data_IF_456155009076
#
_entry.id   IF_456155009076
#
_cell.length_a   1.000
_cell.length_b   1.000
_cell.length_c   1.000
_cell.angle_alpha   90.00
_cell.angle_beta   90.00
_cell.angle_gamma   90.00
#
_symmetry.space_group_name_H-M   'P 1'
#
loop_
_entity.id
_entity.type
_entity.pdbx_description
1 polymer ?
#
# COMPACT_ATOMS: atom_id res chain seq x y z
N UNK A 1 6.92 -5.30 3.52
CA UNK A 1 7.45 -5.81 3.05
C UNK A 1 6.63 -6.21 1.69
N UNK A 2 7.25 -6.39 0.51
CA UNK A 2 6.01 -6.92 -0.29
C UNK A 2 6.72 -7.99 -1.40
N UNK A 3 5.72 -9.42 -0.53
CA UNK A 3 5.88 -10.55 -1.26
C UNK A 3 5.86 -10.83 -2.73
N UNK A 4 7.26 -11.54 -3.13
CA UNK A 4 7.40 -11.96 -4.14
C UNK A 4 6.43 -12.26 -5.03
N UNK A 5 5.81 -13.37 -4.03
CA UNK A 5 4.21 -13.76 -4.99
C UNK A 5 3.62 -13.19 -5.93
N UNK A 6 3.61 -11.80 -5.34
CA UNK A 6 2.59 -10.42 -5.31
C UNK A 6 2.73 -9.36 -6.37
N UNK A 7 3.94 -9.30 -6.04
CA UNK A 7 5.28 -8.48 -6.84
C UNK A 7 4.93 -8.02 -8.12
N UNK A 8 4.48 -9.39 -9.38
CA UNK A 8 4.15 -8.98 -10.44
C UNK A 8 3.19 -8.44 -10.63
N UNK A 9 2.18 -8.38 -9.93
CA UNK A 9 0.47 -8.45 -10.09
C UNK A 9 0.66 -6.74 -9.39
N UNK A 10 1.39 -6.16 -8.98
CA UNK A 10 1.01 -4.61 -8.59
C UNK A 10 1.64 -3.35 -9.54
N UNK A 11 0.97 -2.99 -10.06
CA UNK A 11 0.99 -2.39 -11.47
C UNK A 11 1.79 -0.99 -11.05
N UNK A 12 2.77 -0.67 -11.87
CA UNK A 12 4.04 0.47 -11.41
C UNK A 12 4.77 0.14 -10.44
N UNK A 13 5.13 -1.27 -10.02
CA UNK A 13 5.84 -1.51 -9.14
C UNK A 13 6.88 -0.68 -9.50
N UNK A 14 7.36 -0.98 -10.83
CA UNK A 14 8.75 0.02 -11.28
C UNK A 14 9.41 1.36 -10.91
N UNK A 15 8.06 1.95 -10.59
CA UNK A 15 7.92 3.32 -10.12
C UNK A 15 9.13 3.52 -8.80
N UNK A 16 8.97 2.24 -7.93
CA UNK A 16 9.59 2.18 -6.52
C UNK A 16 11.08 2.53 -6.85
N UNK A 17 11.64 3.13 -6.40
CA UNK A 17 13.31 3.43 -6.14
C UNK A 17 14.13 2.43 -5.69
N UNK A 18 15.08 1.73 -6.59
CA UNK A 18 15.46 0.78 -5.86
C UNK A 18 16.35 1.29 -4.37
N UNK A 19 16.40 1.87 -4.04
CA UNK A 19 16.89 2.63 -2.54
C UNK A 19 15.73 2.65 -1.77
N UNK A 20 14.75 1.96 -2.37
CA UNK A 20 13.51 2.38 -1.17
C UNK A 20 13.61 1.15 -0.03
N UNK A 21 12.96 1.46 0.87
CA UNK A 21 12.89 0.37 1.96
C UNK A 21 11.48 -0.03 1.49
N UNK A 22 11.30 -1.55 1.26
CA UNK A 22 9.90 -2.17 0.74
C UNK A 22 9.04 -2.36 1.85
N UNK A 23 9.48 -2.21 3.54
CA UNK A 23 9.12 -2.63 4.57
C UNK A 23 8.13 -1.37 4.80
N UNK A 24 8.83 0.18 4.33
CA UNK A 24 8.31 1.47 4.67
C UNK A 24 8.50 1.71 5.81
N UNK A 25 9.43 1.29 6.29
CA UNK A 25 9.32 1.33 7.81
C UNK A 25 9.62 3.30 8.39
N UNK A 26 8.62 3.59 9.17
CA UNK A 26 8.62 4.95 9.96
C UNK A 26 7.93 5.80 8.49
N UNK A 27 7.05 5.14 8.01
CA UNK A 27 6.84 5.83 6.97
C UNK A 27 5.25 6.37 7.30
N UNK A 28 4.99 7.74 7.09
CA UNK A 28 3.84 8.62 7.39
C UNK A 28 2.59 8.15 6.12
N UNK A 29 1.15 7.98 7.01
CA UNK A 29 0.37 7.80 6.09
C UNK A 29 -0.25 9.55 6.20
N UNK A 30 0.27 9.97 4.73
CA UNK A 30 -0.89 11.35 4.41
C UNK A 30 -2.31 11.41 4.34
N UNK A 31 -2.41 10.59 3.32
CA UNK A 31 -4.07 10.60 3.37
C UNK A 31 -4.52 9.37 2.84
N UNK A 32 -5.91 8.45 2.97
CA UNK A 32 -6.37 7.86 2.55
C UNK A 32 -7.46 7.60 2.32
N UNK A 33 -7.99 7.79 1.57
CA UNK A 33 -9.22 8.30 0.68
C UNK A 33 -10.21 6.56 -0.13
N UNK A 34 -11.49 6.86 0.62
CA UNK A 34 -12.16 5.32 0.25
C UNK A 34 -13.53 6.18 -0.47
N UNK A 35 -13.72 5.64 -1.56
CA UNK A 35 -14.92 5.36 -2.88
C UNK A 35 -15.67 4.18 -2.75
N UNK A 36 -17.26 4.41 -2.66
CA UNK A 36 -17.33 3.19 -2.63
C UNK A 36 -17.98 2.33 -3.93
N UNK A 37 -17.37 3.08 -5.17
CA UNK A 37 -16.96 2.49 -6.49
C UNK A 37 -18.75 2.15 -6.85
N UNK A 38 -18.78 1.21 -8.01
CA UNK A 38 -20.21 0.92 -8.51
C UNK A 38 -20.42 -0.54 -8.21
N UNK A 39 -19.59 -1.54 -7.63
CA UNK A 39 -20.20 -2.86 -6.78
C UNK A 39 -19.06 -2.91 -6.09
N UNK A 40 -17.86 -2.81 -6.11
CA UNK A 40 -16.69 -2.48 -4.83
C UNK A 40 -15.69 -1.42 -4.88
N UNK A 41 -15.61 -1.22 -3.71
CA UNK A 41 -15.13 0.11 -3.58
C UNK A 41 -13.55 -0.03 -4.10
N UNK A 42 -13.43 1.79 -3.77
CA UNK A 42 -11.68 1.87 -4.40
C UNK A 42 -11.39 2.85 -2.98
N UNK A 43 -9.39 2.21 -3.07
CA UNK A 43 -9.06 3.69 -1.79
C UNK A 43 -7.72 4.12 -2.76
N UNK A 44 -7.41 5.13 -2.41
CA UNK A 44 -6.00 5.91 -2.39
C UNK A 44 -5.79 6.16 -1.23
N UNK A 45 -4.03 5.62 -1.03
CA UNK A 45 -3.28 5.70 -0.16
C UNK A 45 -2.44 6.43 -0.49
N UNK A 46 -1.87 7.75 0.29
CA UNK A 46 -0.46 8.47 0.29
C UNK A 46 0.49 7.76 1.12
N UNK A 47 1.74 7.63 0.90
CA UNK A 47 2.71 7.01 2.14
C UNK A 47 3.88 8.02 2.26
N UNK A 48 3.87 8.58 3.17
CA UNK A 48 5.64 9.32 2.75
C UNK A 48 6.29 9.03 3.60
N UNK A 49 7.31 7.98 2.57
CA UNK A 49 9.05 7.59 2.92
C UNK A 49 9.97 8.48 2.65
N UNK A 50 10.82 7.20 2.64
CA UNK A 50 12.22 7.84 2.12
C UNK A 50 13.04 6.84 0.98
N UNK A 51 14.05 7.47 0.21
CA UNK A 51 14.72 6.78 -0.36
C UNK A 51 16.10 6.88 -0.31
N UNK A 52 17.35 5.95 -0.58
CA UNK A 52 18.88 6.68 -0.37
C UNK A 52 19.37 6.67 -1.62
N UNK A 53 19.67 7.81 -2.12
CA UNK A 53 20.69 7.84 -3.67
C UNK A 53 21.68 8.82 -3.09
N UNK A 54 23.10 8.21 -3.82
CA UNK A 54 24.65 9.36 -4.07
C UNK A 54 24.48 9.52 -2.16
N UNK A 55 24.47 8.72 -1.25
CA UNK A 55 24.68 8.82 0.50
C UNK A 55 23.38 10.00 0.45
N UNK A 56 22.67 10.57 0.44
CA UNK A 56 21.56 11.19 0.45
C UNK A 56 20.34 10.70 0.54
N UNK A 57 19.31 11.06 1.77
CA UNK A 57 18.13 10.69 2.24
C UNK A 57 17.40 11.69 1.87
N UNK A 58 16.51 11.35 0.84
CA UNK A 58 15.27 12.37 0.06
C UNK A 58 13.87 11.71 0.76
N UNK A 59 12.96 12.40 1.27
CA UNK A 59 11.39 11.75 1.26
C UNK A 59 10.46 12.13 -0.11
N UNK A 60 9.78 10.97 -0.26
CA UNK A 60 9.81 10.45 -1.22
C UNK A 60 8.01 10.32 -0.84
N UNK A 61 6.87 10.73 -1.69
CA UNK A 61 5.58 10.30 -1.48
C UNK A 61 5.40 9.11 -2.84
N UNK A 62 4.72 7.78 -2.28
CA UNK A 62 4.19 6.89 -2.98
C UNK A 62 3.00 6.61 -2.77
N UNK A 63 1.91 6.71 -3.99
CA UNK A 63 0.58 6.86 -3.92
C UNK A 63 0.25 5.42 -4.50
N UNK A 64 -0.62 4.52 -3.08
CA UNK A 64 -1.34 3.25 -3.84
C UNK A 64 -2.81 3.52 -3.96
N UNK A 65 -3.00 3.13 -5.41
CA UNK A 65 -4.67 2.71 -5.34
C UNK A 65 -4.60 1.51 -5.48
N UNK A 66 -5.69 1.15 -5.19
CA UNK A 66 -6.44 -0.46 -4.31
C UNK A 66 -8.03 -0.37 -5.15
N UNK A 67 -8.57 -1.22 -5.85
CA UNK A 67 -9.42 -1.33 -6.19
C UNK A 67 -9.78 -2.59 -5.77
N UNK A 68 -11.29 -2.96 -6.33
CA UNK A 68 -11.79 -4.25 -6.14
C UNK A 68 -11.79 -4.78 -4.67
N UNK A 69 -12.08 -3.47 -3.72
CA UNK A 69 -11.79 -4.13 -2.13
C UNK A 69 -12.86 -4.81 -1.88
N UNK A 70 -12.09 -6.21 -0.99
CA UNK A 70 -13.06 -7.29 -0.01
C UNK A 70 -12.75 -7.49 1.07
N UNK A 71 -11.97 -6.41 1.94
CA UNK A 71 -12.34 -6.05 2.99
C UNK A 71 -11.47 -4.79 3.21
N UNK A 72 -11.97 -4.00 4.15
CA UNK A 72 -11.29 -2.56 4.53
C UNK A 72 -11.67 -2.59 5.68
N UNK A 73 -10.87 -2.40 6.88
CA UNK A 73 -10.38 -2.79 8.42
C UNK A 73 -9.39 -1.63 8.87
N UNK A 74 -9.80 -0.84 9.94
CA UNK A 74 -9.02 -0.26 10.32
C UNK A 74 -9.91 -0.16 11.54
N UNK A 75 -8.85 -0.57 12.54
CA UNK A 75 -8.86 -0.88 14.14
C UNK A 75 -8.56 0.34 14.90
N UNK A 76 -7.75 0.95 14.95
CA UNK A 76 -7.86 2.47 15.91
C UNK A 76 -7.64 3.78 14.81
N UNK A 77 -7.74 4.58 15.15
CA UNK A 77 -7.87 6.17 14.62
C UNK A 77 -6.51 6.19 13.98
N UNK A 78 -6.62 6.52 12.69
CA UNK A 78 -5.06 6.97 11.89
C UNK A 78 -4.70 8.25 12.57
N UNK A 79 -3.70 8.38 13.62
CA UNK A 79 -3.01 9.93 13.91
C UNK A 79 -1.78 10.00 12.56
N UNK A 80 -1.33 10.88 12.47
CA UNK A 80 0.32 10.78 11.79
C UNK A 80 1.27 10.11 12.57
N UNK A 81 0.98 8.87 12.47
CA UNK A 81 2.48 8.32 13.37
C UNK A 81 2.81 7.18 12.41
N UNK A 82 3.88 7.12 12.44
CA UNK A 82 4.73 5.53 12.08
C UNK A 82 4.00 4.16 11.42
N UNK A 83 4.23 3.98 10.45
CA UNK A 83 4.04 2.39 9.88
C UNK A 83 4.60 1.90 9.10
N UNK A 84 4.38 0.24 8.97
CA UNK A 84 5.15 -0.26 7.95
C UNK A 84 4.24 -1.36 6.87
N UNK A 85 4.78 -1.10 5.92
CA UNK A 85 3.83 -1.97 5.03
C UNK A 85 4.20 -3.33 4.69
N UNK A 86 3.19 -4.01 4.56
CA UNK A 86 3.20 -5.30 4.11
C UNK A 86 2.35 -5.61 3.14
N UNK A 87 2.54 -6.26 1.73
CA UNK A 87 1.27 -6.51 0.88
C UNK A 87 1.54 -8.28 0.55
N UNK A 88 1.18 -8.88 0.72
CA UNK A 88 1.10 -10.01 0.37
C UNK A 88 -0.53 -11.21 -0.24
N UNK A 89 -0.37 -11.95 -1.00
CA UNK A 89 -1.74 -13.02 -0.97
C UNK A 89 -2.36 -13.18 0.12
N UNK A 90 -3.63 -12.58 -0.42
CA UNK A 90 -4.84 -13.27 0.73
C UNK A 90 -5.07 -15.09 1.14
N UNK A 91 -4.64 -15.19 2.19
CA UNK A 91 -4.73 -16.82 2.74
C UNK A 91 -6.04 -17.31 2.15
N UNK A 92 -7.33 -16.93 1.74
CA UNK A 92 -8.51 -17.75 1.41
C UNK A 92 -8.53 -17.93 -0.37
N UNK A 93 -7.66 -18.17 -0.81
CA UNK A 93 -7.60 -18.55 -2.40
C UNK A 93 -8.98 -19.14 -3.06
N UNK A 94 -8.91 -19.84 -2.05
CA UNK A 94 -9.91 -20.81 -2.31
C UNK A 94 -11.17 -21.07 -2.34
N UNK A 95 -11.37 -19.95 -1.87
CA UNK A 95 -12.56 -19.00 -1.78
C UNK A 95 -13.30 -18.41 -2.86
N UNK A 96 -13.97 -18.12 -3.48
CA UNK A 96 -14.41 -17.10 -4.60
C UNK A 96 -14.29 -15.43 -4.43
N UNK A 97 -15.18 -15.44 -3.16
CA UNK A 97 -15.03 -13.81 -2.37
C UNK A 97 -13.50 -13.18 -2.64
N UNK A 98 -12.56 -14.30 -2.10
CA UNK A 98 -11.19 -13.97 -1.87
C UNK A 98 -10.17 -14.30 -3.12
N UNK A 99 -10.82 -15.25 -3.89
CA UNK A 99 -10.09 -15.49 -5.13
C UNK A 99 -8.89 -14.55 -5.52
N UNK A 100 -7.92 -14.24 -5.97
CA UNK A 100 -7.30 -13.13 -6.40
C UNK A 100 -7.24 -11.82 -5.47
N UNK A 101 -7.13 -11.95 -4.30
CA UNK A 101 -7.31 -10.64 -3.48
C UNK A 101 -6.07 -10.85 -2.90
N UNK A 102 -5.38 -9.64 -2.98
CA UNK A 102 -3.85 -9.51 -2.24
C UNK A 102 -4.66 -8.31 -0.75
N UNK A 103 -3.32 -8.70 0.28
CA UNK A 103 -3.48 -7.94 1.54
C UNK A 103 -2.90 -6.98 1.76
N UNK A 104 -3.14 -5.79 1.71
CA UNK A 104 -2.70 -4.11 2.32
C UNK A 104 -2.32 -4.14 3.55
N UNK A 105 -1.76 -4.33 4.09
CA UNK A 105 -1.46 -4.39 5.55
C UNK A 105 -0.17 -3.04 6.22
N UNK A 106 -0.57 -2.57 7.25
CA UNK A 106 -0.02 -1.23 7.75
C UNK A 106 -0.11 -1.74 9.03
N UNK A 107 0.75 -1.87 9.49
CA UNK A 107 0.99 -2.34 11.38
C UNK A 107 0.37 -3.70 11.40
N UNK A 108 0.56 -4.72 10.46
CA UNK A 108 -0.53 -6.07 10.45
C UNK A 108 -1.57 -5.53 11.04
N UNK A 109 -1.88 -5.07 11.94
CA UNK A 109 -3.55 -5.04 12.74
C UNK A 109 -4.30 -3.88 12.57
N UNK A 110 -3.53 -2.69 12.26
CA UNK A 110 -4.20 -1.33 12.47
C UNK A 110 -4.85 -1.02 11.13
N UNK A 111 -4.50 -1.06 9.89
CA UNK A 111 -5.21 -1.01 8.63
C UNK A 111 -4.71 -2.48 7.80
N UNK A 112 -5.75 -3.35 7.05
CA UNK A 112 -6.11 -4.37 6.85
C UNK A 112 -7.23 -4.01 5.41
N UNK A 113 -6.57 -4.08 4.17
CA UNK A 113 -7.21 -4.08 3.50
C UNK A 113 -7.16 -5.12 2.37
N UNK A 114 -7.95 -6.14 1.52
CA UNK A 114 -7.83 -7.20 1.13
C UNK A 114 -8.30 -6.28 -0.42
N UNK A 115 -7.77 -6.51 -1.77
CA UNK A 115 -8.16 -5.95 -3.02
C UNK A 115 -7.40 -6.82 -3.72
N UNK A 116 -8.37 -6.58 -4.95
CA UNK A 116 -7.93 -8.26 -6.37
C UNK A 116 -7.08 -7.15 -7.13
N UNK A 117 -6.50 -6.07 -6.94
CA UNK A 117 -5.79 -4.65 -7.57
C UNK A 117 -5.29 -3.75 -6.57
N UNK A 118 -4.01 -4.00 -6.89
CA UNK A 118 -3.31 -2.50 -6.42
C UNK A 118 -2.05 -2.25 -6.93
N UNK A 119 -2.00 -0.85 -7.35
CA UNK A 119 -1.42 -0.01 -8.31
C UNK A 119 -0.37 1.15 -7.58
N UNK A 120 0.72 1.29 -7.86
CA UNK A 120 2.02 2.62 -7.36
C UNK A 120 1.37 3.64 -8.70
N UNK A 121 0.69 4.46 -7.97
CA UNK A 121 -0.10 4.83 -9.30
C UNK A 121 1.13 6.53 -9.56
N UNK A 122 2.09 6.98 -8.21
CA UNK A 122 2.97 7.35 -8.60
C UNK A 122 4.03 7.50 -7.32
N UNK A 123 5.44 8.29 -8.01
CA UNK A 123 6.30 8.71 -6.84
C UNK A 123 7.19 9.47 -6.91
N UNK A 124 6.85 10.52 -6.27
CA UNK A 124 7.09 11.71 -6.30
C UNK A 124 8.14 12.34 -5.01
N UNK A 125 8.97 12.84 -5.46
CA UNK A 125 10.17 14.06 -4.21
C UNK A 125 8.79 15.11 -3.31
N UNK A 126 8.91 14.50 -2.40
CA UNK A 126 8.10 15.43 -1.05
C UNK A 126 8.70 16.32 -0.15
N UNK A 127 8.36 17.36 -1.12
CA UNK A 127 8.76 19.14 -1.20
C UNK A 127 7.60 19.49 0.21
N UNK A 128 8.32 20.38 1.19
CA UNK A 128 7.87 21.40 2.52
C UNK A 128 7.09 22.53 1.90
#
# INVERSE_FOLDING_TARGET
MIDNKVRNRITGIEKLPDSVDEDFHDSTILYMNYSPGDYYGQVDIALKTWSHENDETQDIIVVFHLEDIREFRIKNQICNFTTCLTIRENKNQNIDYWKGSMDFLMDEINVRISARKIAIVSVEPYEE
#
